data_IF_428266354985
#
_entry.id   IF_428266354985
#
_cell.length_a   1.000
_cell.length_b   1.000
_cell.length_c   1.000
_cell.angle_alpha   90.00
_cell.angle_beta   90.00
_cell.angle_gamma   90.00
#
_symmetry.space_group_name_H-M   'P 1'
#
loop_
_entity.id
_entity.type
_entity.pdbx_description
1 polymer ?
#
# COMPACT_ATOMS: atom_id res chain seq x y z
N UNK A 1 -5.06 -14.83 3.33
CA UNK A 1 -3.95 -15.71 4.02
C UNK A 1 -4.08 -16.15 2.69
N UNK A 2 -2.46 -16.70 2.33
CA UNK A 2 -1.72 -17.72 1.31
C UNK A 2 -1.59 -19.08 2.14
N UNK A 3 -2.78 -19.38 2.14
CA UNK A 3 -2.75 -20.68 2.61
C UNK A 3 -4.13 -21.85 1.95
N UNK A 4 -3.48 -23.09 2.38
CA UNK A 4 -4.69 -24.12 1.77
C UNK A 4 -5.12 -24.74 2.83
N UNK A 5 -6.54 -24.52 2.48
CA UNK A 5 -7.49 -25.48 3.91
C UNK A 5 -8.04 -26.30 3.19
N UNK A 6 -7.72 -27.73 3.52
CA UNK A 6 -8.15 -29.00 2.91
C UNK A 6 -8.92 -29.63 4.54
N UNK A 7 -9.92 -30.40 4.11
CA UNK A 7 -10.81 -31.63 4.75
C UNK A 7 -10.47 -32.83 4.28
N UNK A 8 -9.53 -33.64 5.00
CA UNK A 8 -9.32 -34.87 4.52
C UNK A 8 -9.82 -36.11 5.66
N UNK A 9 -10.20 -37.00 5.02
CA UNK A 9 -10.78 -38.54 5.22
C UNK A 9 -9.92 -39.45 5.47
N UNK A 10 -9.43 -40.33 6.58
CA UNK A 10 -9.22 -41.62 6.30
C UNK A 10 -9.96 -42.84 5.81
N UNK A 11 -10.13 -42.84 4.68
CA UNK A 11 -10.89 -44.49 4.04
C UNK A 11 -10.82 -45.33 3.85
N UNK A 12 -11.79 -46.68 4.52
CA UNK A 12 -11.11 -48.10 4.69
C UNK A 12 -10.76 -48.65 3.57
N UNK A 13 -11.02 -47.99 2.67
CA UNK A 13 -10.79 -48.74 0.73
C UNK A 13 -9.62 -47.85 0.13
N UNK A 14 -9.54 -46.17 0.64
CA UNK A 14 -8.29 -46.09 -0.14
C UNK A 14 -7.02 -45.34 0.78
N UNK A 15 -7.88 -45.38 1.73
CA UNK A 15 -6.47 -44.51 3.06
C UNK A 15 -6.80 -43.00 3.56
N UNK A 16 -5.99 -42.61 3.73
CA UNK A 16 -6.09 -41.22 3.80
C UNK A 16 -6.08 -40.39 2.75
N UNK A 17 -6.81 -39.35 2.72
CA UNK A 17 -7.16 -38.75 1.03
C UNK A 17 -7.76 -37.08 2.12
N UNK A 18 -7.08 -36.01 1.22
CA UNK A 18 -7.75 -35.37 0.89
C UNK A 18 -9.24 -35.12 0.27
N UNK A 19 -10.34 -34.21 0.46
CA UNK A 19 -11.90 -35.05 0.11
C UNK A 19 -12.19 -33.67 -0.25
N UNK A 20 -11.76 -32.38 0.04
CA UNK A 20 -12.00 -30.91 0.23
C UNK A 20 -11.13 -29.70 0.02
N UNK A 21 -10.37 -28.93 -0.86
CA UNK A 21 -9.68 -28.03 -0.55
C UNK A 21 -10.05 -26.98 -1.00
N UNK A 22 -9.69 -26.28 0.18
CA UNK A 22 -10.19 -23.98 -0.24
C UNK A 22 -8.98 -23.86 -0.63
N UNK A 23 -8.59 -22.67 -1.66
CA UNK A 23 -7.58 -21.82 -2.13
C UNK A 23 -7.71 -20.61 -2.34
N UNK A 24 -7.05 -19.80 -1.91
CA UNK A 24 -7.02 -18.46 -2.66
C UNK A 24 -6.21 -18.31 -3.79
N UNK A 25 -7.03 -17.82 -4.87
CA UNK A 25 -6.21 -17.42 -6.19
C UNK A 25 -6.16 -15.68 -5.98
N UNK A 26 -4.69 -15.24 -5.65
CA UNK A 26 -4.27 -14.01 -6.10
C UNK A 26 -3.80 -13.48 -7.50
N UNK A 27 -3.31 -14.44 -7.95
CA UNK A 27 -2.17 -13.75 -9.51
C UNK A 27 -2.58 -15.05 -10.07
N UNK A 28 -3.33 -16.19 -10.37
CA UNK A 28 -3.77 -17.21 -11.10
C UNK A 28 -5.07 -16.99 -11.24
N UNK A 29 -5.39 -16.54 -12.68
CA UNK A 29 -6.70 -16.51 -13.44
C UNK A 29 -7.38 -17.99 -13.19
N UNK A 30 -8.75 -17.88 -13.52
CA UNK A 30 -9.37 -18.82 -12.89
C UNK A 30 -9.16 -19.82 -14.56
N UNK A 31 -9.18 -18.94 -15.68
CA UNK A 31 -8.94 -19.58 -17.00
C UNK A 31 -7.46 -19.93 -17.36
N UNK A 32 -6.57 -19.96 -15.96
CA UNK A 32 -5.36 -20.80 -16.66
C UNK A 32 -5.28 -21.92 -15.63
N UNK A 33 -6.23 -22.08 -14.59
CA UNK A 33 -6.05 -22.95 -13.96
C UNK A 33 -7.05 -24.24 -14.64
N UNK A 34 -5.92 -25.19 -15.18
CA UNK A 34 -6.28 -26.76 -16.05
C UNK A 34 -6.46 -27.77 -14.66
N UNK A 35 -7.84 -27.49 -14.62
CA UNK A 35 -8.45 -28.58 -13.76
C UNK A 35 -8.35 -30.14 -14.41
N UNK A 36 -7.55 -30.77 -13.71
CA UNK A 36 -7.06 -31.77 -14.95
C UNK A 36 -8.48 -32.37 -15.64
N UNK A 37 -8.42 -32.72 -16.75
CA UNK A 37 -9.05 -32.88 -17.91
C UNK A 37 -9.17 -34.92 -17.98
N UNK A 38 -7.24 -34.99 -17.63
CA UNK A 38 -6.79 -36.38 -17.65
C UNK A 38 -7.94 -37.37 -16.53
N UNK A 39 -8.72 -37.53 -17.60
CA UNK A 39 -9.56 -39.19 -17.21
C UNK A 39 -8.43 -40.25 -16.39
N UNK A 40 -8.79 -40.02 -15.74
CA UNK A 40 -8.54 -41.37 -14.49
C UNK A 40 -10.03 -42.03 -14.33
N UNK A 41 -10.51 -43.18 -14.61
CA UNK A 41 -11.75 -43.70 -14.49
C UNK A 41 -11.42 -44.36 -12.96
N UNK A 42 -10.86 -44.19 -12.44
CA UNK A 42 -10.98 -44.55 -10.93
C UNK A 42 -11.86 -44.31 -10.57
N UNK A 43 -13.16 -44.88 -10.19
CA UNK A 43 -14.25 -45.05 -9.60
C UNK A 43 -13.89 -44.46 -8.22
N UNK A 44 -14.19 -43.69 -7.76
CA UNK A 44 -14.12 -42.95 -6.24
C UNK A 44 -15.26 -43.55 -5.40
N UNK A 45 -14.98 -44.03 -4.75
CA UNK A 45 -15.67 -44.28 -3.72
C UNK A 45 -17.13 -43.48 -2.90
N UNK A 46 -17.86 -43.38 -2.69
CA UNK A 46 -18.88 -42.36 -2.53
C UNK A 46 -18.46 -41.65 -0.67
N UNK A 47 -17.83 -42.18 0.06
CA UNK A 47 -16.64 -41.43 1.17
C UNK A 47 -15.67 -40.58 0.62
N UNK A 48 -15.16 -40.78 -0.45
CA UNK A 48 -14.11 -40.24 -1.14
C UNK A 48 -14.12 -38.92 -1.88
N UNK A 49 -15.42 -39.34 -2.70
CA UNK A 49 -16.07 -38.29 -3.65
C UNK A 49 -16.75 -36.67 -2.64
N UNK A 50 -16.22 -35.88 -3.09
CA UNK A 50 -16.80 -34.54 -2.47
C UNK A 50 -17.82 -33.55 -4.12
N UNK A 51 -17.09 -33.00 -4.62
CA UNK A 51 -17.70 -32.40 -5.87
C UNK A 51 -17.56 -32.29 -7.13
N UNK A 52 -16.98 -33.98 -6.80
CA UNK A 52 -16.81 -34.70 -8.31
C UNK A 52 -15.04 -33.95 -8.56
N UNK A 53 -14.68 -34.83 -9.94
CA UNK A 53 -13.17 -34.21 -10.04
C UNK A 53 -13.43 -32.99 -10.87
N UNK A 54 -14.15 -32.63 -11.79
CA UNK A 54 -14.23 -31.57 -12.86
C UNK A 54 -15.25 -30.37 -12.13
N UNK A 55 -15.98 -30.32 -10.88
CA UNK A 55 -16.54 -29.57 -10.15
C UNK A 55 -15.71 -28.50 -9.52
N UNK A 56 -16.00 -27.09 -9.45
CA UNK A 56 -15.61 -26.19 -7.83
C UNK A 56 -16.46 -25.59 -7.58
N UNK A 57 -16.05 -24.94 -6.65
CA UNK A 57 -17.05 -23.99 -6.11
C UNK A 57 -16.19 -22.51 -5.71
N UNK A 58 -16.48 -21.32 -6.35
CA UNK A 58 -15.64 -20.00 -6.40
C UNK A 58 -16.22 -18.60 -5.61
N UNK A 59 -15.71 -17.80 -4.78
CA UNK A 59 -16.39 -16.53 -4.64
C UNK A 59 -15.29 -15.72 -4.43
N UNK A 60 -15.73 -14.74 -4.51
CA UNK A 60 -15.01 -13.70 -4.63
C UNK A 60 -15.36 -12.09 -3.54
N UNK A 61 -14.10 -11.75 -3.17
CA UNK A 61 -14.50 -10.56 -2.20
C UNK A 61 -14.27 -9.16 -2.63
N UNK A 62 -14.87 -8.71 -3.17
CA UNK A 62 -15.38 -7.48 -3.55
C UNK A 62 -14.41 -5.94 -3.11
N UNK A 63 -14.25 -6.04 -2.00
CA UNK A 63 -13.38 -5.36 -1.09
C UNK A 63 -11.91 -5.49 -1.37
N UNK A 64 -11.39 -6.47 -1.64
CA UNK A 64 -10.22 -7.22 -1.58
C UNK A 64 -9.49 -7.98 -3.29
N UNK A 65 -10.39 -7.91 -3.60
CA UNK A 65 -10.41 -8.51 -4.98
C UNK A 65 -9.81 -9.92 -5.09
N UNK A 66 -10.05 -10.83 -3.62
CA UNK A 66 -9.31 -11.82 -3.40
C UNK A 66 -10.45 -12.86 -3.96
N UNK A 67 -9.79 -13.92 -4.67
CA UNK A 67 -10.64 -15.16 -5.15
C UNK A 67 -10.58 -16.42 -4.30
N UNK A 68 -11.37 -16.88 -4.21
CA UNK A 68 -11.45 -18.23 -3.24
C UNK A 68 -11.96 -19.46 -4.06
N UNK A 69 -11.23 -20.38 -4.52
CA UNK A 69 -11.66 -21.03 -4.91
C UNK A 69 -11.93 -23.15 -4.22
N UNK A 70 -12.87 -23.72 -3.89
CA UNK A 70 -13.13 -24.82 -3.27
C UNK A 70 -13.20 -26.32 -4.63
N UNK A 71 -12.57 -27.01 -4.41
CA UNK A 71 -12.23 -28.08 -5.69
C UNK A 71 -12.15 -29.75 -4.32
N UNK A 72 -12.37 -30.86 -5.10
CA UNK A 72 -12.13 -32.25 -4.41
C UNK A 72 -10.48 -32.15 -4.61
N UNK A 73 -9.61 -31.64 -5.41
CA UNK A 73 -7.93 -31.43 -5.10
C UNK A 73 -7.70 -30.41 -4.64
N UNK A 74 -6.52 -29.65 -4.74
CA UNK A 74 -5.66 -28.82 -5.19
C UNK A 74 -5.69 -28.75 -6.36
N UNK A 75 -6.06 -27.35 -7.10
CA UNK A 75 -6.21 -26.97 -8.10
C UNK A 75 -4.74 -26.98 -8.89
N UNK A 76 -3.69 -26.51 -8.19
CA UNK A 76 -2.51 -26.25 -8.94
C UNK A 76 -1.69 -27.86 -8.39
N UNK A 77 -1.18 -28.73 -9.20
CA UNK A 77 -0.36 -29.66 -8.76
C UNK A 77 0.31 -29.68 -7.93
N UNK A 78 1.38 -28.77 -7.86
CA UNK A 78 2.53 -28.56 -7.00
C UNK A 78 2.06 -28.73 -5.77
N UNK A 79 0.43 -28.18 -5.50
CA UNK A 79 -0.40 -27.40 -4.10
C UNK A 79 -0.83 -28.97 -3.42
N UNK A 80 -0.75 -29.94 -4.62
CA UNK A 80 -1.86 -31.27 -4.39
C UNK A 80 -0.96 -32.43 -3.85
N UNK A 81 0.23 -32.37 -4.61
CA UNK A 81 1.27 -33.18 -3.63
C UNK A 81 1.37 -32.71 -2.45
N UNK A 82 1.66 -31.81 -2.12
CA UNK A 82 1.60 -31.14 -0.53
C UNK A 82 0.61 -31.36 0.06
N UNK A 83 -0.45 -31.33 -0.50
CA UNK A 83 -1.76 -31.68 0.51
C UNK A 83 -1.92 -32.65 0.66
N UNK A 84 -1.61 -33.64 -0.41
CA UNK A 84 -1.92 -35.24 0.04
C UNK A 84 -1.26 -35.49 0.87
N UNK A 85 0.16 -35.17 1.32
CA UNK A 85 1.52 -35.82 2.56
C UNK A 85 0.96 -35.57 3.59
N UNK A 86 0.53 -33.97 3.41
CA UNK A 86 0.25 -33.33 4.77
C UNK A 86 -1.49 -34.09 5.45
N UNK A 87 -2.32 -34.78 4.45
CA UNK A 87 -3.13 -35.66 4.94
C UNK A 87 -3.15 -36.26 5.49
N UNK A 88 -2.08 -37.54 4.41
CA UNK A 88 -1.19 -39.23 4.79
C UNK A 88 -0.51 -38.16 6.70
N UNK A 89 0.45 -37.55 6.73
CA UNK A 89 0.62 -37.77 8.40
C UNK A 89 -0.59 -37.23 9.27
N UNK A 90 -1.09 -36.41 8.53
CA UNK A 90 -2.41 -36.37 9.65
C UNK A 90 -3.64 -37.13 10.27
N UNK A 91 -3.11 -37.72 9.06
CA UNK A 91 -4.27 -38.83 9.73
C UNK A 91 -3.79 -40.14 10.28
N UNK A 92 -2.45 -40.79 9.72
CA UNK A 92 -1.68 -41.41 10.32
C UNK A 92 -0.37 -41.64 11.00
N UNK A 93 0.16 -40.82 11.13
CA UNK A 93 1.27 -40.72 11.52
C UNK A 93 1.42 -39.61 13.27
N UNK A 94 0.63 -38.45 12.71
CA UNK A 94 0.73 -37.38 13.83
C UNK A 94 -0.39 -37.63 14.93
N UNK A 95 -0.20 -38.40 16.05
CA UNK A 95 -1.37 -38.94 17.37
C UNK A 95 -1.81 -37.31 17.93
N UNK A 96 -2.98 -37.24 18.04
CA UNK A 96 -3.72 -36.58 19.01
C UNK A 96 -3.91 -37.55 20.43
N UNK A 97 -3.40 -37.16 21.84
CA UNK A 97 -4.17 -38.14 22.64
C UNK A 97 -5.58 -37.77 23.36
N UNK A 98 -6.52 -36.77 22.37
CA UNK A 98 -7.68 -36.13 22.93
C UNK A 98 -8.94 -36.17 21.76
N UNK A 99 -9.80 -37.66 22.03
CA UNK A 99 -10.75 -37.73 21.59
C UNK A 99 -11.58 -36.94 21.20
N UNK A 100 -11.71 -35.50 21.42
CA UNK A 100 -12.99 -34.57 21.28
C UNK A 100 -11.89 -33.45 20.17
N UNK A 101 -10.63 -33.80 19.53
CA UNK A 101 -10.13 -33.08 18.47
C UNK A 101 -8.82 -32.60 19.20
N UNK A 102 -7.80 -32.20 18.43
CA UNK A 102 -6.86 -31.37 18.93
C UNK A 102 -6.20 -31.02 17.63
N UNK A 103 -5.12 -30.01 18.05
CA UNK A 103 -4.40 -29.51 17.22
C UNK A 103 -3.15 -29.80 17.12
N UNK A 104 -2.65 -30.56 15.96
CA UNK A 104 -0.95 -31.21 16.28
C UNK A 104 -0.67 -30.13 14.76
N UNK A 105 0.82 -29.67 14.93
CA UNK A 105 1.83 -29.00 14.26
C UNK A 105 2.28 -29.63 13.90
N UNK A 106 2.95 -29.81 12.21
CA UNK A 106 4.13 -30.74 11.92
C UNK A 106 4.47 -30.01 9.92
N UNK A 107 5.60 -29.83 10.21
CA UNK A 107 5.99 -29.68 8.50
C UNK A 107 7.40 -29.30 8.29
N UNK A 108 7.66 -28.74 7.39
CA UNK A 108 9.18 -28.23 7.33
C UNK A 108 9.57 -27.18 5.92
N UNK A 109 10.37 -26.72 5.93
CA UNK A 109 10.32 -25.60 4.87
C UNK A 109 10.78 -25.92 3.75
N UNK A 110 10.67 -27.03 3.39
CA UNK A 110 10.22 -27.54 2.04
C UNK A 110 8.79 -28.24 1.30
N UNK A 111 8.51 -28.87 2.47
CA UNK A 111 7.04 -29.68 2.31
C UNK A 111 6.04 -28.14 2.70
N UNK A 112 6.37 -27.32 3.18
CA UNK A 112 5.33 -26.78 4.13
C UNK A 112 5.05 -26.88 5.49
N UNK A 113 4.85 -26.06 6.48
CA UNK A 113 3.82 -26.03 7.65
C UNK A 113 2.45 -26.87 7.62
N UNK A 114 2.09 -27.33 8.42
CA UNK A 114 0.70 -27.99 8.35
C UNK A 114 0.47 -27.48 10.24
N UNK A 115 -0.64 -27.17 10.04
CA UNK A 115 -1.71 -26.86 11.67
C UNK A 115 -2.89 -28.01 11.26
N UNK A 116 -2.69 -29.64 11.89
CA UNK A 116 -4.17 -30.09 12.01
C UNK A 116 -4.84 -30.41 13.06
N UNK A 117 -6.19 -30.40 12.48
CA UNK A 117 -7.06 -30.52 13.32
C UNK A 117 -7.95 -31.95 13.05
N UNK A 118 -7.77 -33.01 13.77
CA UNK A 118 -8.50 -34.26 13.54
C UNK A 118 -9.71 -34.28 14.37
N UNK A 119 -10.36 -34.95 14.09
CA UNK A 119 -11.85 -35.06 14.70
C UNK A 119 -12.53 -36.56 14.31
N UNK A 120 -13.10 -37.17 15.01
CA UNK A 120 -14.27 -38.03 15.00
C UNK A 120 -15.36 -37.94 14.32
N UNK A 121 -16.31 -38.57 13.35
CA UNK A 121 -17.59 -38.60 13.30
C UNK A 121 -18.49 -39.45 13.43
N UNK A 122 -19.43 -39.94 14.09
CA UNK A 122 -20.37 -40.90 14.60
C UNK A 122 -20.72 -41.66 12.93
N UNK A 123 -20.52 -43.11 12.81
CA UNK A 123 -20.97 -43.83 12.15
C UNK A 123 -21.21 -45.16 11.93
N UNK A 124 -22.44 -45.61 12.55
CA UNK A 124 -22.84 -47.04 12.62
C UNK A 124 -22.69 -47.94 12.06
N UNK A 125 -22.35 -47.67 10.34
CA UNK A 125 -22.06 -48.72 9.35
C UNK A 125 -20.41 -48.75 9.09
N UNK A 126 -19.46 -47.60 10.08
CA UNK A 126 -18.08 -47.73 9.72
C UNK A 126 -17.42 -49.11 11.40
N UNK A 127 -16.47 -49.34 10.82
CA UNK A 127 -15.91 -50.26 11.67
C UNK A 127 -15.51 -48.86 13.17
N UNK A 128 -15.68 -49.63 14.10
CA UNK A 128 -15.41 -48.90 15.38
C UNK A 128 -16.68 -48.04 15.54
N UNK A 129 -17.68 -47.42 15.02
CA UNK A 129 -18.75 -46.98 14.84
C UNK A 129 -18.71 -45.36 14.63
N UNK A 130 -17.30 -45.08 13.94
CA UNK A 130 -16.91 -43.22 13.59
C UNK A 130 -16.08 -43.85 12.25
N UNK A 131 -15.99 -42.74 11.58
CA UNK A 131 -15.20 -42.63 10.54
C UNK A 131 -14.19 -41.07 10.97
N UNK A 132 -12.76 -41.12 10.45
CA UNK A 132 -11.95 -40.35 10.44
C UNK A 132 -11.42 -39.33 9.93
N UNK A 133 -11.93 -38.06 10.26
CA UNK A 133 -11.78 -37.08 9.52
C UNK A 133 -10.70 -35.41 10.92
N UNK A 134 -9.95 -34.91 9.26
CA UNK A 134 -9.32 -34.03 9.65
C UNK A 134 -9.21 -32.09 8.80
N UNK A 135 -9.22 -31.62 9.51
CA UNK A 135 -8.96 -29.76 8.89
C UNK A 135 -7.60 -30.06 8.82
N UNK A 136 -7.08 -29.82 7.60
CA UNK A 136 -5.85 -29.26 7.70
C UNK A 136 -5.57 -27.88 7.05
N UNK A 137 -4.59 -26.85 7.71
CA UNK A 137 -4.14 -26.02 7.13
C UNK A 137 -2.90 -25.78 7.19
N UNK A 138 -2.33 -25.85 5.60
CA UNK A 138 -1.10 -25.78 5.10
C UNK A 138 -0.47 -24.82 4.71
N UNK A 139 0.39 -24.11 5.17
CA UNK A 139 1.06 -22.41 4.86
C UNK A 139 2.51 -22.99 4.61
N UNK A 140 3.47 -21.67 3.62
CA UNK A 140 4.75 -22.15 3.88
C UNK A 140 5.36 -21.21 5.06
N UNK A 141 5.07 -20.25 5.69
CA UNK A 141 5.13 -19.09 6.79
C UNK A 141 5.05 -20.31 8.07
N UNK A 142 5.87 -21.13 8.73
CA UNK A 142 6.07 -21.02 10.10
C UNK A 142 5.20 -20.00 11.08
N UNK A 143 5.96 -19.02 10.61
CA UNK A 143 5.44 -18.01 12.25
C UNK A 143 4.29 -17.79 12.01
N UNK A 144 3.52 -16.91 10.93
CA UNK A 144 2.59 -16.62 10.62
C UNK A 144 1.48 -17.69 10.71
N UNK A 145 1.36 -19.13 11.03
CA UNK A 145 0.97 -19.94 10.90
C UNK A 145 0.61 -20.31 12.73
N UNK A 146 1.55 -20.17 13.34
CA UNK A 146 2.11 -20.39 14.70
C UNK A 146 1.28 -19.31 15.36
N UNK A 147 1.42 -17.71 14.82
CA UNK A 147 0.60 -17.09 15.37
C UNK A 147 -0.87 -16.41 15.16
N UNK A 148 -1.08 -17.33 14.27
CA UNK A 148 -2.58 -17.03 13.64
C UNK A 148 -3.33 -18.66 14.70
N UNK A 149 -2.40 -19.42 15.22
CA UNK A 149 -3.08 -20.56 15.30
C UNK A 149 -4.17 -20.68 16.49
N UNK A 150 -4.30 -19.65 17.49
CA UNK A 150 -5.52 -19.34 18.51
C UNK A 150 -6.52 -19.45 17.29
N UNK A 151 -6.56 -18.05 16.61
CA UNK A 151 -8.01 -17.67 15.64
C UNK A 151 -8.14 -19.09 14.85
N UNK A 152 -7.40 -19.88 13.83
CA UNK A 152 -7.84 -21.05 13.42
C UNK A 152 -8.37 -22.38 14.50
N UNK A 153 -7.82 -21.93 15.72
CA UNK A 153 -8.16 -23.05 16.23
C UNK A 153 -9.66 -23.42 16.77
N UNK A 154 -9.95 -22.11 17.54
CA UNK A 154 -11.48 -21.83 17.63
C UNK A 154 -12.37 -21.80 16.06
N UNK A 155 -12.21 -21.24 15.28
CA UNK A 155 -12.78 -21.48 13.83
C UNK A 155 -12.96 -23.20 13.50
N UNK A 156 -11.56 -23.97 13.63
CA UNK A 156 -11.69 -24.85 12.84
C UNK A 156 -12.84 -25.91 14.16
N UNK A 157 -12.51 -25.84 15.17
CA UNK A 157 -13.32 -26.63 15.78
C UNK A 157 -15.09 -25.87 15.65
N UNK A 158 -15.04 -24.89 16.19
CA UNK A 158 -16.61 -24.51 15.28
C UNK A 158 -17.30 -25.50 14.35
N UNK A 159 -16.63 -25.50 13.07
CA UNK A 159 -17.06 -26.60 11.75
C UNK A 159 -16.73 -27.79 12.13
N UNK A 160 -15.61 -28.88 13.02
CA UNK A 160 -15.85 -29.88 13.20
C UNK A 160 -17.11 -30.42 14.48
N UNK A 161 -17.32 -29.50 15.05
CA UNK A 161 -18.60 -29.66 16.26
C UNK A 161 -19.89 -29.45 15.72
N UNK A 162 -20.01 -28.69 14.75
CA UNK A 162 -21.14 -28.59 13.76
C UNK A 162 -21.24 -30.28 13.09
N UNK A 163 -20.32 -30.48 12.15
CA UNK A 163 -20.43 -31.69 11.54
C UNK A 163 -20.65 -32.68 12.50
N UNK A 164 -20.15 -32.46 13.85
CA UNK A 164 -20.11 -33.67 14.55
C UNK A 164 -21.85 -33.85 15.20
N UNK A 165 -22.06 -32.67 15.41
CA UNK A 165 -23.67 -32.36 15.75
C UNK A 165 -24.34 -33.15 14.60
N UNK A 166 -24.58 -32.69 13.31
CA UNK A 166 -25.34 -32.69 12.10
C UNK A 166 -25.30 -34.64 12.47
N UNK A 167 -24.35 -35.30 12.31
CA UNK A 167 -23.84 -36.52 12.21
C UNK A 167 -24.85 -37.56 13.17
N UNK A 168 -24.32 -36.52 14.87
CA UNK A 168 -25.14 -37.11 15.91
C UNK A 168 -26.54 -37.64 15.70
N UNK A 169 -27.08 -36.15 15.28
CA UNK A 169 -28.54 -36.41 14.87
C UNK A 169 -29.05 -37.39 14.05
N UNK A 170 -28.59 -37.68 12.88
CA UNK A 170 -28.69 -38.68 11.95
C UNK A 170 -28.59 -40.04 12.49
N UNK A 171 -27.47 -40.39 13.55
CA UNK A 171 -27.06 -41.22 14.39
C UNK A 171 -28.44 -41.73 15.18
N UNK A 172 -28.64 -41.10 15.50
CA UNK A 172 -30.02 -41.03 16.84
C UNK A 172 -31.41 -41.08 16.31
N UNK A 173 -31.18 -40.61 15.18
CA UNK A 173 -32.69 -40.94 14.37
C UNK A 173 -32.68 -42.30 14.03
N UNK A 174 -31.61 -42.84 13.33
CA UNK A 174 -31.67 -44.17 13.41
C UNK A 174 -31.54 -45.41 13.71
N UNK A 175 -31.09 -45.00 15.43
CA UNK A 175 -31.63 -45.81 16.67
C UNK A 175 -32.57 -45.80 17.19
N UNK A 176 -33.65 -45.02 16.81
CA UNK A 176 -35.22 -44.91 17.28
C UNK A 176 -35.85 -46.03 16.34
N UNK A 177 -35.22 -46.10 14.99
CA UNK A 177 -36.33 -47.11 13.88
C UNK A 177 -35.53 -48.41 14.72
N UNK A 178 -36.08 -49.02 14.46
CA UNK A 178 -36.78 -50.35 15.55
C UNK A 178 -35.43 -51.33 15.59
N UNK A 179 -34.89 -51.98 16.82
CA UNK A 179 -34.29 -52.82 17.13
C UNK A 179 -34.00 -54.10 16.68
N UNK A 180 -34.68 -53.99 15.27
CA UNK A 180 -35.13 -55.51 14.62
C UNK A 180 -33.93 -56.28 13.69
N UNK A 181 -33.13 -55.39 13.34
CA UNK A 181 -31.67 -56.40 12.60
C UNK A 181 -30.86 -56.98 13.25
N UNK A 182 -30.85 -57.10 14.62
CA UNK A 182 -29.50 -57.56 15.30
C UNK A 182 -29.77 -59.37 15.17
N UNK A 183 -31.12 -60.39 14.82
CA UNK A 183 -30.94 -61.38 14.76
C UNK A 183 -31.17 -62.28 13.27
N UNK A 184 -31.44 -61.08 12.30
CA UNK A 184 -31.86 -62.13 11.21
C UNK A 184 -30.57 -62.43 10.50
N UNK A 185 -29.63 -63.52 10.40
CA UNK A 185 -29.06 -64.47 9.53
C UNK A 185 -28.23 -63.52 9.02
N UNK A 186 -26.82 -63.38 9.09
CA UNK A 186 -26.26 -64.05 7.69
C UNK A 186 -25.77 -63.40 6.37
N UNK A 187 -25.83 -62.37 6.32
CA UNK A 187 -25.21 -61.42 5.09
C UNK A 187 -24.10 -60.43 5.63
N UNK A 188 -22.60 -60.90 5.12
CA UNK A 188 -21.37 -60.31 5.28
C UNK A 188 -22.06 -59.13 4.46
N UNK A 189 -22.55 -57.95 5.11
CA UNK A 189 -23.24 -56.15 4.72
C UNK A 189 -22.00 -55.90 4.19
N UNK A 190 -21.39 -56.22 2.83
CA UNK A 190 -20.46 -54.95 2.40
C UNK A 190 -20.89 -53.82 2.85
N UNK A 191 -20.13 -53.28 3.64
CA UNK A 191 -20.05 -51.95 4.34
C UNK A 191 -19.57 -51.01 3.42
N UNK A 192 -20.46 -50.32 2.74
CA UNK A 192 -20.16 -49.34 1.42
C UNK A 192 -20.15 -48.16 2.20
N UNK A 193 -19.13 -47.03 1.89
CA UNK A 193 -18.46 -46.32 2.26
C UNK A 193 -19.37 -44.81 1.97
N UNK A 194 -20.14 -44.61 3.76
CA UNK A 194 -20.75 -43.41 3.25
C UNK A 194 -20.09 -42.18 2.84
N UNK A 195 -20.45 -41.26 1.93
CA UNK A 195 -20.26 -39.70 2.03
C UNK A 195 -20.72 -38.85 3.08
N UNK A 196 -20.08 -37.99 3.36
CA UNK A 196 -19.94 -36.74 4.18
C UNK A 196 -21.29 -36.44 4.56
N UNK A 197 -21.93 -35.61 3.01
CA UNK A 197 -23.96 -35.86 2.85
C UNK A 197 -24.60 -36.86 3.76
N UNK A 198 -24.10 -37.94 3.20
CA UNK A 198 -25.06 -39.22 3.64
C UNK A 198 -25.16 -39.33 5.16
N UNK A 199 -23.62 -38.79 6.03
CA UNK A 199 -23.39 -39.07 7.38
C UNK A 199 -24.26 -37.55 8.01
N UNK A 200 -24.42 -36.56 7.73
CA UNK A 200 -24.77 -35.01 7.82
C UNK A 200 -26.33 -35.23 7.72
N UNK A 201 -26.87 -35.78 6.55
CA UNK A 201 -27.74 -35.25 6.22
C UNK A 201 -28.41 -34.15 5.46
N UNK A 202 -27.15 -33.41 5.55
CA UNK A 202 -26.91 -32.24 4.83
C UNK A 202 -26.09 -31.89 3.56
N UNK A 203 -27.70 -31.52 2.01
CA UNK A 203 -27.17 -31.90 0.59
C UNK A 203 -26.23 -30.90 0.72
N UNK A 204 -26.03 -29.42 1.14
CA UNK A 204 -25.10 -28.51 1.12
C UNK A 204 -24.10 -28.31 1.98
N UNK A 205 -23.70 -29.24 2.48
CA UNK A 205 -22.45 -29.54 3.27
C UNK A 205 -20.89 -28.97 2.47
N UNK A 206 -20.85 -29.08 1.20
CA UNK A 206 -19.47 -28.66 0.86
C UNK A 206 -19.83 -27.16 0.56
N UNK A 207 -21.23 -26.42 0.20
CA UNK A 207 -21.07 -25.26 0.36
C UNK A 207 -21.24 -24.36 1.11
N UNK A 208 -21.21 -24.96 2.59
CA UNK A 208 -21.10 -24.43 3.84
C UNK A 208 -19.71 -24.39 4.24
N UNK A 209 -18.65 -25.60 4.06
CA UNK A 209 -17.51 -25.95 3.85
C UNK A 209 -16.61 -25.19 3.15
N UNK A 210 -17.20 -24.44 1.78
CA UNK A 210 -16.61 -23.45 1.13
C UNK A 210 -16.82 -22.20 1.97
N UNK A 211 -17.70 -21.49 2.18
CA UNK A 211 -17.78 -20.55 2.66
C UNK A 211 -17.43 -20.13 3.91
N UNK A 212 -16.90 -21.18 4.69
CA UNK A 212 -16.38 -21.17 5.98
C UNK A 212 -14.76 -20.76 5.88
N UNK A 213 -14.14 -21.50 4.99
CA UNK A 213 -12.78 -21.70 4.32
C UNK A 213 -12.17 -20.95 3.65
N UNK A 214 -13.62 -19.91 2.92
CA UNK A 214 -13.09 -19.23 2.30
C UNK A 214 -13.02 -17.51 3.04
N UNK A 215 -13.81 -17.85 4.48
CA UNK A 215 -14.15 -16.24 5.29
C UNK A 215 -12.87 -17.03 6.05
N UNK A 216 -12.27 -18.23 6.65
CA UNK A 216 -11.50 -18.11 7.37
C UNK A 216 -9.59 -17.64 6.70
N UNK A 217 -9.99 -18.23 5.08
CA UNK A 217 -8.77 -17.61 4.68
C UNK A 217 -8.61 -15.59 4.33
N UNK A 218 -9.87 -15.26 4.45
CA UNK A 218 -9.90 -13.84 4.53
C UNK A 218 -9.96 -12.96 5.51
N UNK A 219 -10.78 -13.72 6.75
CA UNK A 219 -10.25 -12.90 8.28
C UNK A 219 -8.90 -12.98 8.46
N UNK A 220 -8.27 -14.33 8.39
CA UNK A 220 -6.73 -15.04 9.11
C UNK A 220 -6.50 -13.83 8.04
N UNK A 221 -6.47 -13.19 7.23
CA UNK A 221 -5.73 -12.58 6.15
C UNK A 221 -5.41 -11.11 6.88
N UNK A 222 -6.69 -10.39 7.39
CA UNK A 222 -6.89 -9.17 8.23
C UNK A 222 -6.37 -9.50 10.03
N UNK A 223 -6.14 -10.83 10.41
CA UNK A 223 -5.83 -10.72 11.80
C UNK A 223 -4.55 -10.44 12.52
N UNK A 224 -3.47 -9.80 11.24
CA UNK A 224 -2.86 -9.12 12.19
C UNK A 224 -2.57 -7.97 10.70
N UNK A 225 -2.66 -6.84 11.20
CA UNK A 225 -2.58 -5.51 10.49
C UNK A 225 -1.10 -4.75 10.85
N UNK A 226 -0.47 -4.64 10.28
CA UNK A 226 0.80 -3.62 10.66
C UNK A 226 0.05 -1.67 10.35
N UNK A 227 0.48 -1.56 11.57
CA UNK A 227 0.06 0.29 11.27
C UNK A 227 1.42 0.86 11.51
N UNK A 228 1.59 0.80 9.90
CA UNK A 228 2.96 2.80 9.97
C UNK A 228 2.57 3.59 10.01
N UNK A 229 3.06 4.01 10.75
CA UNK A 229 2.89 5.51 10.98
C UNK A 229 4.31 6.73 9.83
N UNK A 230 4.10 6.37 8.92
CA UNK A 230 5.05 7.64 8.48
C UNK A 230 5.24 8.74 9.27
N UNK A 231 6.04 9.81 9.04
CA UNK A 231 5.95 11.59 9.76
C UNK A 231 5.01 11.83 8.66
N UNK A 232 5.22 13.55 9.28
CA UNK A 232 4.76 14.29 7.97
C UNK A 232 6.18 14.38 6.94
N UNK A 233 5.93 14.03 6.41
CA UNK A 233 6.45 13.63 4.41
C UNK A 233 6.39 14.59 3.97
N UNK A 234 7.50 15.48 3.80
CA UNK A 234 7.43 16.61 2.90
C UNK A 234 6.69 16.56 1.08
N UNK A 235 6.36 15.24 0.85
CA UNK A 235 5.64 14.67 -0.16
C UNK A 235 4.60 14.71 -0.08
N UNK A 236 3.94 14.23 0.86
CA UNK A 236 2.52 13.89 1.10
C UNK A 236 1.71 15.22 1.77
N UNK A 237 0.82 15.65 0.90
CA UNK A 237 0.20 16.60 0.90
C UNK A 237 -0.55 16.73 2.44
N UNK A 238 -0.26 18.43 3.53
CA UNK A 238 -0.84 18.18 4.53
C UNK A 238 -2.10 17.43 4.77
N UNK A 239 -2.58 16.54 5.48
CA UNK A 239 -3.78 15.71 5.81
C UNK A 239 -4.39 17.31 6.47
N UNK A 240 -5.23 17.66 5.46
CA UNK A 240 -5.77 19.47 6.41
C UNK A 240 -7.43 18.47 7.06
N UNK A 241 -7.26 17.91 7.72
CA UNK A 241 -8.68 17.39 8.28
C UNK A 241 -8.43 16.24 9.52
N UNK A 242 -9.04 16.91 10.58
CA UNK A 242 -9.17 16.40 12.07
C UNK A 242 -9.99 15.13 11.82
N UNK A 243 -9.91 14.78 11.06
CA UNK A 243 -10.63 12.81 10.88
C UNK A 243 -9.31 12.38 9.81
N UNK A 244 -8.80 11.51 10.45
CA UNK A 244 -8.09 10.36 9.65
C UNK A 244 -9.23 9.90 8.41
N UNK A 245 -8.67 9.40 7.33
CA UNK A 245 -9.73 9.40 6.23
C UNK A 245 -9.83 7.79 6.46
N UNK A 246 -11.16 7.71 6.14
CA UNK A 246 -12.22 6.70 6.91
C UNK A 246 -11.53 5.21 5.48
N UNK A 247 -10.86 5.39 4.59
CA UNK A 247 -9.93 4.61 3.20
C UNK A 247 -8.61 4.63 3.61
N UNK A 248 -8.38 3.36 4.56
CA UNK A 248 -6.64 2.69 4.23
C UNK A 248 -6.48 3.06 2.84
N UNK A 249 -5.03 4.38 2.36
CA UNK A 249 -4.92 4.03 1.17
C UNK A 249 -3.75 2.80 1.03
N UNK A 250 -4.67 2.18 0.52
CA UNK A 250 -4.43 1.28 -0.54
C UNK A 250 -4.14 1.91 -2.13
N UNK A 251 -2.70 2.34 -2.06
CA UNK A 251 -2.59 2.76 -3.36
C UNK A 251 -2.61 2.15 -4.54
N UNK A 252 -3.83 1.72 -5.28
CA UNK A 252 -3.66 1.75 -6.73
C UNK A 252 -3.95 2.98 -7.39
N UNK A 253 -2.50 2.75 -8.02
CA UNK A 253 -2.19 4.16 -9.05
C UNK A 253 -3.22 3.66 -10.51
N UNK A 254 -3.70 4.48 -10.75
CA UNK A 254 -4.08 4.85 -12.45
C UNK A 254 -5.25 5.93 -11.96
N UNK A 255 -4.98 7.07 -12.77
CA UNK A 255 -5.96 8.35 -13.26
C UNK A 255 -5.46 8.77 -14.03
N UNK A 256 -5.26 8.78 -15.68
CA UNK A 256 -4.73 9.95 -16.96
C UNK A 256 -5.54 10.38 -16.70
N UNK A 257 -4.72 12.10 -17.04
CA UNK A 257 -5.29 13.17 -18.14
C UNK A 257 -4.77 14.57 -17.00
N UNK A 258 -4.25 14.80 -15.63
CA UNK A 258 -3.34 15.65 -15.21
C UNK A 258 -2.11 15.40 -15.38
N UNK A 259 -1.41 14.25 -15.63
CA UNK A 259 0.38 14.08 -15.95
C UNK A 259 0.88 14.78 -16.65
N UNK A 260 0.09 15.54 -17.81
CA UNK A 260 1.01 15.94 -19.08
C UNK A 260 2.08 17.17 -19.31
N UNK A 261 1.77 18.13 -17.87
CA UNK A 261 2.44 19.23 -17.70
C UNK A 261 3.46 19.33 -16.49
N UNK A 262 2.24 18.44 -15.37
CA UNK A 262 3.80 18.53 -13.69
C UNK A 262 4.67 17.61 -14.03
N UNK A 263 4.62 16.00 -14.88
CA UNK A 263 5.75 15.35 -15.07
C UNK A 263 7.33 16.26 -15.66
N UNK A 264 7.24 17.21 -16.45
CA UNK A 264 8.01 18.35 -17.07
C UNK A 264 8.97 19.09 -15.97
N UNK A 265 8.11 19.59 -14.52
CA UNK A 265 8.80 20.14 -14.13
C UNK A 265 9.14 18.93 -12.81
N UNK A 266 8.86 18.37 -12.38
CA UNK A 266 9.04 17.18 -11.33
C UNK A 266 10.10 15.97 -12.08
N UNK A 267 10.31 16.48 -13.16
CA UNK A 267 11.83 15.34 -13.47
C UNK A 267 12.70 15.25 -12.76
N UNK A 268 13.44 14.33 -12.19
CA UNK A 268 14.55 14.25 -11.18
C UNK A 268 15.74 14.26 -12.28
N UNK A 269 15.63 13.65 -13.69
CA UNK A 269 16.78 13.86 -14.35
C UNK A 269 16.76 15.58 -14.50
N UNK A 270 15.76 16.36 -14.81
CA UNK A 270 16.08 17.37 -15.04
C UNK A 270 16.40 18.50 -13.70
N UNK A 271 15.94 18.16 -12.66
CA UNK A 271 15.96 18.90 -11.27
C UNK A 271 17.87 18.68 -10.78
N UNK A 272 18.62 17.81 -11.14
CA UNK A 272 19.64 17.35 -11.24
C UNK A 272 20.90 18.72 -11.39
N UNK A 273 20.39 19.19 -13.02
CA UNK A 273 21.67 19.97 -13.76
C UNK A 273 21.68 21.34 -13.33
N UNK A 274 20.18 22.12 -13.16
CA UNK A 274 20.04 23.51 -13.21
C UNK A 274 19.98 24.47 -11.73
N UNK A 275 21.23 24.29 -10.59
CA UNK A 275 21.15 25.06 -9.68
C UNK A 275 20.91 26.29 -9.78
N UNK A 276 21.16 27.08 -8.27
CA UNK A 276 21.54 28.52 -8.43
C UNK A 276 22.54 29.20 -9.14
N UNK A 277 24.02 28.00 -9.30
CA UNK A 277 24.51 28.80 -9.51
C UNK A 277 24.36 29.60 -11.04
N UNK A 278 23.13 28.44 -11.84
CA UNK A 278 22.78 29.13 -13.48
C UNK A 278 22.38 30.11 -13.33
N UNK A 279 21.39 30.91 -11.99
CA UNK A 279 20.86 32.57 -12.27
C UNK A 279 22.56 32.93 -11.54
N UNK A 280 22.89 32.98 -11.09
CA UNK A 280 24.27 33.65 -11.04
C UNK A 280 24.99 34.00 -12.22
N UNK A 281 25.38 32.63 -13.11
CA UNK A 281 26.02 32.77 -14.33
C UNK A 281 25.02 33.79 -15.46
N UNK A 282 23.59 33.46 -15.19
CA UNK A 282 22.80 34.42 -15.64
C UNK A 282 22.76 36.49 -15.54
N UNK A 283 22.70 35.98 -14.65
CA UNK A 283 22.33 37.62 -14.21
C UNK A 283 24.21 38.56 -13.13
N UNK A 284 24.95 37.17 -13.29
CA UNK A 284 26.39 37.81 -13.03
C UNK A 284 26.04 38.73 -11.72
N UNK A 285 26.79 40.21 -11.78
CA UNK A 285 26.77 40.99 -10.68
C UNK A 285 25.13 40.92 -9.58
N UNK A 286 24.54 40.95 -10.67
CA UNK A 286 23.07 41.27 -10.02
C UNK A 286 22.41 39.88 -9.25
N UNK A 287 23.12 39.20 -8.84
CA UNK A 287 22.83 37.77 -8.07
C UNK A 287 22.60 38.06 -6.96
N UNK A 288 22.97 38.74 -6.42
CA UNK A 288 22.24 39.22 -4.52
C UNK A 288 21.08 40.13 -4.88
N UNK A 289 21.04 40.74 -5.73
CA UNK A 289 19.55 41.59 -6.16
C UNK A 289 18.74 41.25 -6.11
N UNK A 290 18.43 40.14 -7.12
CA UNK A 290 17.68 39.02 -7.70
C UNK A 290 17.16 38.10 -6.46
N UNK A 291 18.28 37.48 -5.39
CA UNK A 291 17.87 36.75 -4.46
C UNK A 291 17.42 37.41 -3.27
N UNK A 292 17.27 38.73 -3.19
CA UNK A 292 16.89 39.47 -2.27
C UNK A 292 15.47 40.15 -2.49
N UNK A 293 15.12 39.99 -3.66
CA UNK A 293 14.19 40.26 -4.32
C UNK A 293 12.90 39.27 -4.16
N UNK A 294 13.56 38.07 -4.40
CA UNK A 294 12.51 36.68 -4.80
C UNK A 294 11.93 36.40 -3.33
N UNK A 295 13.09 36.72 -2.15
CA UNK A 295 12.78 36.23 -0.73
C UNK A 295 12.13 37.30 -0.12
N UNK A 296 12.18 38.72 -0.39
CA UNK A 296 11.20 39.89 0.22
C UNK A 296 9.64 39.68 -0.54
N UNK A 297 9.38 39.21 -1.60
CA UNK A 297 8.38 39.40 -2.60
C UNK A 297 7.91 40.69 -3.24
N UNK A 298 9.63 40.98 -3.62
CA UNK A 298 9.21 42.74 -4.79
C UNK A 298 9.04 41.45 -5.64
N UNK A 299 8.19 42.72 -6.80
CA UNK A 299 7.80 41.85 -8.21
C UNK A 299 8.98 41.46 -8.92
N UNK A 300 9.36 39.81 -9.32
CA UNK A 300 10.20 40.23 -10.42
C UNK A 300 9.60 39.67 -11.67
N UNK A 301 9.66 40.60 -12.35
CA UNK A 301 8.97 40.23 -14.07
C UNK A 301 10.41 39.86 -15.11
N UNK A 302 10.17 38.77 -15.62
CA UNK A 302 10.98 38.02 -16.53
C UNK A 302 10.36 38.05 -18.17
N UNK A 303 11.18 39.06 -18.93
CA UNK A 303 10.65 38.99 -20.23
C UNK A 303 12.10 38.25 -21.45
N UNK A 304 11.11 37.45 -22.00
CA UNK A 304 11.83 36.40 -22.85
C UNK A 304 11.54 35.27 -23.51
N UNK A 305 11.76 35.01 -24.53
CA UNK A 305 11.14 33.25 -24.73
C UNK A 305 10.96 32.34 -23.65
N UNK A 306 10.35 31.56 -23.93
CA UNK A 306 9.53 30.54 -22.59
C UNK A 306 10.79 29.65 -22.99
N UNK A 307 11.49 29.33 -23.35
CA UNK A 307 12.52 28.04 -23.24
C UNK A 307 13.93 28.74 -22.66
N UNK A 308 14.36 30.26 -22.94
CA UNK A 308 15.14 30.85 -22.52
C UNK A 308 14.46 31.29 -20.53
N UNK A 309 13.52 31.53 -20.68
CA UNK A 309 13.31 31.75 -19.68
C UNK A 309 13.40 30.98 -18.58
N UNK A 310 12.88 29.56 -19.20
CA UNK A 310 11.81 28.40 -18.08
C UNK A 310 13.45 27.83 -17.16
N UNK A 311 14.33 27.56 -17.38
CA UNK A 311 15.05 26.96 -16.35
C UNK A 311 15.49 28.11 -15.05
N UNK A 312 15.92 29.63 -16.17
CA UNK A 312 16.01 30.77 -14.84
C UNK A 312 14.65 30.69 -13.67
N UNK A 313 13.48 30.66 -14.45
CA UNK A 313 12.34 30.49 -13.29
C UNK A 313 12.62 29.30 -12.47
N UNK A 314 12.69 28.21 -13.15
CA UNK A 314 12.51 27.03 -12.27
C UNK A 314 13.78 26.96 -11.24
N UNK A 315 15.17 27.58 -11.20
CA UNK A 315 15.71 27.97 -10.17
C UNK A 315 15.31 29.17 -9.61
N UNK A 316 14.43 30.07 -9.61
CA UNK A 316 14.13 30.81 -9.07
C UNK A 316 12.82 30.56 -8.01
N UNK A 317 12.25 28.98 -8.31
CA UNK A 317 11.34 28.39 -7.57
C UNK A 317 11.80 27.91 -6.49
N UNK A 318 13.05 27.40 -6.27
CA UNK A 318 13.98 26.76 -5.28
C UNK A 318 14.20 27.92 -4.33
N UNK A 319 14.44 29.25 -4.93
CA UNK A 319 14.24 29.95 -3.37
C UNK A 319 13.00 30.71 -2.93
N UNK A 320 11.91 29.50 -2.66
CA UNK A 320 10.44 29.59 -2.12
C UNK A 320 9.98 28.33 -1.76
N UNK A 321 9.54 28.61 -0.62
CA UNK A 321 9.04 27.01 -0.12
C UNK A 321 7.85 26.45 -1.08
N UNK A 322 7.39 26.04 -0.94
CA UNK A 322 6.44 24.91 -1.73
C UNK A 322 4.29 25.40 -2.13
N UNK A 323 4.56 25.63 -0.61
CA UNK A 323 3.01 26.68 -0.27
C UNK A 323 3.27 27.80 -1.16
N UNK A 324 4.13 28.25 -1.35
CA UNK A 324 4.97 29.95 -1.79
C UNK A 324 4.91 29.96 -3.67
N UNK A 325 4.99 28.34 -4.16
CA UNK A 325 5.31 28.38 -5.61
C UNK A 325 4.05 28.73 -6.86
N UNK A 326 2.63 28.51 -5.81
CA UNK A 326 1.76 29.39 -6.66
C UNK A 326 1.36 30.73 -6.29
N UNK A 327 3.25 31.64 -6.24
CA UNK A 327 3.35 33.12 -6.50
C UNK A 327 3.96 33.24 -7.91
N UNK A 328 4.36 32.31 -8.35
CA UNK A 328 4.83 32.08 -9.53
C UNK A 328 3.97 32.11 -11.02
N UNK A 329 4.24 32.62 -11.82
CA UNK A 329 3.59 32.16 -13.12
C UNK A 329 4.64 31.91 -14.07
N UNK A 330 5.21 30.89 -14.76
CA UNK A 330 5.68 30.89 -16.01
C UNK A 330 4.70 30.56 -17.29
N UNK A 331 5.28 32.08 -18.41
CA UNK A 331 4.74 31.73 -19.40
C UNK A 331 3.28 32.26 -20.05
N UNK A 332 3.41 33.96 -19.02
CA UNK A 332 2.27 34.75 -18.94
C UNK A 332 2.12 35.27 -20.35
N UNK A 333 1.07 34.70 -20.73
CA UNK A 333 0.49 35.10 -22.74
C UNK A 333 -0.53 36.83 -22.50
N UNK A 334 -0.74 37.04 -21.07
CA UNK A 334 -1.96 38.19 -21.37
C UNK A 334 -1.28 39.04 -19.95
N UNK A 335 -1.22 40.70 -20.65
CA UNK A 335 -0.98 41.86 -19.46
C UNK A 335 -1.73 41.71 -18.07
N UNK A 336 -2.83 41.26 -18.23
CA UNK A 336 -3.34 40.58 -17.25
C UNK A 336 -3.05 39.85 -15.54
N UNK A 337 -2.03 38.75 -16.59
CA UNK A 337 -1.43 38.50 -15.57
C UNK A 337 -0.07 38.87 -14.81
N UNK A 338 -0.24 40.00 -15.11
CA UNK A 338 1.08 41.19 -14.62
C UNK A 338 0.46 41.87 -13.65
N UNK A 339 -0.59 42.13 -13.52
CA UNK A 339 -1.97 42.59 -12.39
C UNK A 339 -2.13 41.60 -10.98
N UNK A 340 -2.02 40.12 -11.71
CA UNK A 340 -2.21 39.21 -10.65
C UNK A 340 -1.43 39.61 -9.10
N UNK A 341 -1.91 38.56 -8.13
CA UNK A 341 -1.36 38.62 -7.05
C UNK A 341 0.26 37.59 -7.33
N UNK A 342 0.66 37.36 -8.22
CA UNK A 342 1.84 36.66 -8.43
C UNK A 342 3.10 37.43 -8.30
N UNK A 343 3.83 37.32 -7.94
CA UNK A 343 5.60 37.51 -7.33
C UNK A 343 6.49 37.61 -8.51
N UNK A 344 6.21 36.48 -9.12
CA UNK A 344 7.63 36.34 -9.72
C UNK A 344 6.98 35.83 -11.13
N UNK A 345 6.80 36.45 -12.23
CA UNK A 345 6.21 36.24 -13.40
C UNK A 345 6.96 36.16 -14.53
N UNK A 346 7.30 35.40 -15.71
CA UNK A 346 8.11 35.09 -16.85
C UNK A 346 6.81 35.49 -18.43
N UNK A 347 7.08 36.40 -18.64
CA UNK A 347 6.45 36.99 -20.42
C UNK A 347 7.14 37.04 -21.36
N UNK A 348 6.62 37.08 -22.51
CA UNK A 348 6.97 37.13 -23.76
C UNK A 348 7.88 38.63 -23.66
N UNK A 349 8.23 38.56 -24.93
CA UNK A 349 9.29 39.75 -25.92
C UNK A 349 8.45 40.36 -26.39
N UNK A 350 6.78 40.11 -26.43
CA UNK A 350 5.94 41.48 -27.45
C UNK A 350 5.25 41.64 -26.03
N UNK A 351 5.20 41.25 -24.89
CA UNK A 351 4.00 42.28 -23.76
C UNK A 351 5.05 43.30 -23.08
N UNK A 352 3.97 44.19 -23.14
CA UNK A 352 4.16 45.48 -22.23
C UNK A 352 4.12 45.01 -21.21
N UNK A 353 5.34 45.56 -20.92
CA UNK A 353 5.40 45.19 -18.75
C UNK A 353 5.84 47.12 -17.75
N UNK A 354 5.59 46.93 -16.79
CA UNK A 354 6.13 48.06 -16.25
C UNK A 354 7.29 48.62 -15.76
N UNK A 355 7.53 49.89 -15.85
CA UNK A 355 8.61 50.57 -15.10
C UNK A 355 9.34 49.78 -14.28
N UNK A 356 10.56 49.32 -13.96
CA UNK A 356 11.45 48.79 -13.20
C UNK A 356 11.24 50.71 -12.29
N UNK A 357 11.05 49.96 -10.83
CA UNK A 357 10.58 51.19 -9.47
C UNK A 357 10.69 50.25 -8.65
N UNK A 358 11.26 50.49 -7.65
CA UNK A 358 11.80 50.12 -6.40
C UNK A 358 10.88 48.61 -5.58
N UNK A 359 9.37 48.85 -6.07
CA UNK A 359 8.49 47.18 -6.04
C UNK A 359 8.51 46.49 -6.75
N UNK A 360 9.52 47.08 -8.55
CA UNK A 360 9.21 45.77 -9.51
C UNK A 360 10.98 45.85 -10.18
N UNK A 361 11.38 44.48 -9.76
CA UNK A 361 12.59 43.78 -10.53
C UNK A 361 11.83 43.74 -12.44
N UNK A 362 13.35 43.84 -13.02
CA UNK A 362 13.24 43.48 -13.86
C UNK A 362 14.25 42.66 -14.92
N UNK A 363 14.30 41.62 -15.32
CA UNK A 363 15.00 40.98 -16.17
C UNK A 363 14.64 40.71 -17.48
N UNK A 364 15.34 41.22 -18.26
CA UNK A 364 15.53 41.11 -19.80
C UNK A 364 16.38 40.52 -20.43
N UNK A 365 15.80 39.26 -21.42
CA UNK A 365 16.63 38.21 -22.24
C UNK A 365 16.56 38.99 -23.24
N UNK A 366 18.06 39.21 -23.92
CA UNK A 366 18.35 39.64 -25.46
C UNK A 366 18.44 38.71 -26.45
N UNK A 367 18.13 38.94 -27.55
CA UNK A 367 17.93 37.87 -28.55
C UNK A 367 19.46 37.91 -29.24
N UNK A 368 20.37 39.41 -29.13
CA UNK A 368 21.22 39.17 -29.53
C UNK A 368 22.32 39.95 -28.20
N UNK A 369 23.77 39.12 -28.16
CA UNK A 369 24.77 39.61 -27.28
C UNK A 369 25.84 40.11 -27.28
N UNK A 370 26.16 41.41 -27.88
CA UNK A 370 27.45 41.62 -28.62
C UNK A 370 28.56 41.21 -27.52
N UNK A 371 28.45 41.54 -26.13
CA UNK A 371 29.04 41.13 -25.35
C UNK A 371 29.49 40.05 -23.96
N UNK A 372 28.21 39.09 -24.85
CA UNK A 372 28.33 37.77 -24.16
C UNK A 372 27.34 37.81 -22.61
N UNK A 373 26.74 38.98 -22.71
CA UNK A 373 25.51 39.77 -21.41
C UNK A 373 23.99 38.96 -22.13
N UNK A 374 24.03 38.20 -21.13
CA UNK A 374 22.32 36.93 -21.74
C UNK A 374 21.18 38.14 -21.26
N UNK A 375 21.38 38.67 -20.34
CA UNK A 375 20.38 39.46 -19.95
C UNK A 375 20.49 40.65 -19.53
N UNK A 376 19.73 41.65 -19.34
CA UNK A 376 19.16 43.69 -18.99
C UNK A 376 19.00 43.45 -17.78
N UNK A 377 19.50 43.84 -16.66
CA UNK A 377 18.53 43.93 -15.55
C UNK A 377 18.31 44.94 -15.11
N UNK A 378 17.05 45.39 -14.39
CA UNK A 378 16.91 46.80 -13.76
C UNK A 378 16.39 46.88 -12.79
N UNK A 379 16.49 46.96 -11.88
CA UNK A 379 15.89 47.68 -10.99
C UNK A 379 16.34 49.08 -9.76
N UNK A 380 15.69 49.83 -9.68
CA UNK A 380 15.99 51.44 -9.03
C UNK A 380 16.66 51.08 -7.71
N UNK A 381 16.26 49.84 -6.89
CA UNK A 381 16.41 49.71 -5.74
C UNK A 381 17.72 49.70 -5.12
N UNK A 382 17.63 49.73 -3.70
CA UNK A 382 19.33 49.30 -3.20
C UNK A 382 19.00 48.21 -2.19
N UNK A 383 20.13 47.82 -2.40
CA UNK A 383 19.83 46.87 -0.84
C UNK A 383 20.24 47.52 0.13
N UNK A 384 19.82 46.55 1.48
CA UNK A 384 19.98 47.09 2.67
C UNK A 384 21.58 46.36 3.28
N UNK A 385 21.91 47.58 4.02
CA UNK A 385 23.53 47.01 4.70
C UNK A 385 23.81 45.89 4.89
N UNK A 386 22.39 45.53 5.87
CA UNK A 386 22.83 43.75 5.94
C UNK A 386 21.86 42.67 5.82
N UNK A 387 22.32 41.96 5.44
CA UNK A 387 20.99 41.15 4.50
C UNK A 387 20.44 39.87 5.61
N UNK A 388 19.31 39.42 5.12
CA UNK A 388 18.72 38.19 6.12
C UNK A 388 20.05 37.56 5.90
N UNK A 389 19.41 36.22 6.78
CA UNK A 389 20.39 35.38 7.54
C UNK A 389 20.15 34.44 6.64
N UNK A 390 18.67 34.13 6.04
CA UNK A 390 18.41 33.05 4.70
C UNK A 390 19.84 33.46 3.43
N UNK A 391 19.41 34.55 3.26
CA UNK A 391 20.09 35.32 1.98
C UNK A 391 21.43 35.31 2.00
N UNK A 392 22.46 35.23 3.07
CA UNK A 392 23.91 34.93 3.71
C UNK A 392 24.27 33.60 3.74
N UNK A 393 23.15 32.54 3.98
CA UNK A 393 23.79 31.43 4.11
C UNK A 393 23.76 31.12 2.59
N UNK A 394 22.62 31.51 1.46
CA UNK A 394 22.45 30.69 0.14
C UNK A 394 23.26 31.39 -0.72
N UNK A 395 24.23 32.49 -0.26
CA UNK A 395 25.04 32.99 -0.73
C UNK A 395 26.53 32.56 -0.61
N UNK A 396 26.43 31.85 0.60
CA UNK A 396 28.09 31.22 1.05
C UNK A 396 27.88 29.63 0.54
N UNK A 397 26.52 29.31 0.21
CA UNK A 397 26.35 27.79 -0.34
C UNK A 397 26.50 27.82 -2.16
N UNK A 398 26.10 28.86 -2.93
CA UNK A 398 26.21 29.58 -4.07
C UNK A 398 27.62 29.08 -4.46
N UNK A 399 28.51 30.08 -3.68
CA UNK A 399 29.98 30.43 -3.58
C UNK A 399 30.92 29.30 -3.59
N UNK A 400 30.68 28.31 -2.43
CA UNK A 400 31.68 26.93 -2.21
C UNK A 400 31.47 26.13 -3.67
N UNK A 401 32.77 26.43 -3.59
CA UNK A 401 33.01 25.21 -5.06
C UNK A 401 33.16 23.62 -4.83
N UNK A 402 32.66 23.15 -3.40
CA UNK A 402 32.88 21.54 -3.50
C UNK A 402 31.86 21.34 -3.68
N UNK A 403 30.86 21.93 -3.30
CA UNK A 403 29.52 21.54 -3.91
C UNK A 403 29.10 21.21 -5.51
N UNK A 404 28.41 20.20 -5.69
CA UNK A 404 27.92 19.32 -6.71
C UNK A 404 26.45 20.16 -6.86
N UNK A 405 26.39 20.49 -8.04
CA UNK A 405 24.34 20.83 -8.25
C UNK A 405 23.81 20.24 -7.45
N UNK A 406 23.81 18.99 -7.80
CA UNK A 406 22.74 18.31 -6.80
C UNK A 406 22.98 18.48 -4.93
N UNK A 407 24.11 18.15 -4.74
CA UNK A 407 24.50 18.79 -3.06
C UNK A 407 23.85 20.19 -3.18
N UNK A 408 24.04 21.21 -3.97
CA UNK A 408 23.95 22.50 -3.80
C UNK A 408 22.09 22.75 -3.86
N UNK A 409 21.42 21.67 -4.12
CA UNK A 409 20.13 22.08 -4.64
C UNK A 409 19.90 21.45 -3.37
N UNK A 410 20.25 19.97 -3.25
CA UNK A 410 19.84 19.78 -1.60
C UNK A 410 19.84 20.69 -0.64
N UNK A 411 20.99 21.21 0.00
CA UNK A 411 21.29 22.30 0.98
C UNK A 411 20.65 23.50 0.62
N UNK A 412 20.45 23.97 -0.64
CA UNK A 412 19.56 25.43 -0.75
C UNK A 412 17.51 24.87 -0.69
N UNK A 413 17.26 23.45 -0.28
CA UNK A 413 16.41 22.82 -0.35
C UNK A 413 15.97 22.99 1.47
N UNK A 414 17.07 22.71 2.14
CA UNK A 414 17.52 22.38 3.68
C UNK A 414 17.41 23.64 4.02
N UNK A 415 18.02 25.18 3.98
CA UNK A 415 17.95 26.40 4.46
C UNK A 415 16.32 26.96 4.08
N UNK A 416 16.22 26.51 2.77
CA UNK A 416 14.25 27.14 2.54
C UNK A 416 13.38 26.49 3.37
N UNK A 417 13.71 25.00 3.85
CA UNK A 417 12.59 24.42 4.43
C UNK A 417 12.76 24.84 6.19
N UNK A 418 14.55 24.95 6.62
CA UNK A 418 14.73 25.63 7.92
C UNK A 418 13.92 27.09 8.28
N UNK A 419 14.03 27.72 7.19
CA UNK A 419 13.53 28.93 7.76
C UNK A 419 11.97 29.24 7.36
N UNK A 420 11.18 27.87 6.21
CA UNK A 420 9.78 28.22 6.08
C UNK A 420 9.53 27.60 7.79
N UNK A 421 10.20 26.53 8.50
CA UNK A 421 9.48 25.85 9.38
C UNK A 421 9.52 27.01 11.23
N UNK A 422 10.48 27.70 10.94
CA UNK A 422 11.06 29.37 12.00
C UNK A 422 9.66 29.96 12.03
N UNK A 423 9.21 30.36 10.53
CA UNK A 423 7.83 31.30 10.37
C UNK A 423 6.88 30.49 10.76
N UNK A 424 6.58 29.39 10.54
CA UNK A 424 5.73 28.11 11.04
C UNK A 424 5.69 28.67 12.48
N UNK A 425 6.42 28.25 12.97
CA UNK A 425 6.51 28.25 14.50
C UNK A 425 6.00 30.14 15.13
N UNK A 426 6.82 30.52 14.20
CA UNK A 426 6.50 32.45 14.88
C UNK A 426 5.22 32.21 14.18
N UNK A 427 4.15 32.07 13.69
CA UNK A 427 3.20 32.53 13.06
C UNK A 427 1.97 31.53 14.46
N UNK A 428 2.85 30.36 14.89
CA UNK A 428 1.26 30.16 15.56
C UNK A 428 1.62 30.23 17.00
N UNK A 429 2.73 31.39 17.65
CA UNK A 429 2.44 32.13 18.99
C UNK A 429 2.33 33.08 18.81
N UNK A 430 0.84 33.10 19.67
CA UNK A 430 -0.11 34.20 19.62
C UNK A 430 -0.44 35.31 20.38
N UNK A 431 0.73 35.11 21.01
CA UNK A 431 1.44 36.33 22.40
C UNK A 431 2.92 37.46 21.38
N UNK A 432 2.55 38.55 21.39
CA UNK A 432 3.52 39.45 21.04
C UNK A 432 4.63 38.77 22.02
N UNK A 433 4.98 39.02 23.36
CA UNK A 433 5.63 38.61 24.46
C UNK A 433 6.39 36.83 23.81
N UNK A 434 5.43 36.06 23.43
CA UNK A 434 5.87 34.47 22.89
C UNK A 434 6.82 34.43 21.57
N UNK A 435 6.38 35.63 20.53
CA UNK A 435 6.83 35.79 19.36
C UNK A 435 8.48 36.36 19.60
N UNK A 436 8.32 37.38 20.50
CA UNK A 436 9.84 37.95 20.83
C UNK A 436 10.72 36.79 21.87
N UNK A 437 9.79 36.16 22.41
CA UNK A 437 11.50 35.41 22.86
C UNK A 437 11.81 34.16 21.82
N UNK A 438 10.52 33.59 20.62
CA UNK A 438 10.54 32.90 19.77
C UNK A 438 12.05 33.30 18.64
N UNK A 439 11.47 34.62 18.63
CA UNK A 439 12.58 34.99 17.37
C UNK A 439 13.80 34.89 17.86
N UNK A 440 13.96 35.10 19.39
CA UNK A 440 15.87 35.26 20.15
C UNK A 440 15.88 33.71 19.75
N UNK A 441 15.21 32.63 20.06
CA UNK A 441 15.33 31.09 20.10
C UNK A 441 15.45 30.53 18.59
N UNK A 442 14.88 31.24 17.82
CA UNK A 442 15.09 30.74 16.65
C UNK A 442 16.25 31.64 15.81
N UNK A 443 17.23 32.61 16.09
CA UNK A 443 17.96 33.18 15.74
C UNK A 443 17.67 34.04 15.03
N UNK A 444 16.24 34.58 15.32
CA UNK A 444 16.11 35.66 14.12
C UNK A 444 16.21 36.90 14.54
N UNK A 445 16.86 37.84 13.22
CA UNK A 445 16.88 38.85 13.99
C UNK A 445 16.62 40.25 13.22
N UNK A 446 16.98 41.59 13.11
CA UNK A 446 15.52 42.17 12.72
C UNK A 446 16.01 42.27 10.88
N UNK A 447 16.99 42.21 10.80
CA UNK A 447 17.17 42.38 9.19
C UNK A 447 16.45 41.12 8.68
N UNK A 448 15.87 40.40 9.07
CA UNK A 448 15.01 38.81 8.75
C UNK A 448 13.67 39.68 8.77
N UNK A 449 13.20 40.75 9.11
CA UNK A 449 11.82 40.98 9.36
C UNK A 449 11.11 41.41 7.79
N UNK A 450 11.64 41.79 6.78
CA UNK A 450 11.43 41.25 5.42
C UNK A 450 10.70 40.20 5.08
N UNK A 451 11.63 39.23 5.25
CA UNK A 451 11.28 38.15 4.71
C UNK A 451 10.16 37.54 5.22
N UNK A 452 10.13 37.27 7.12
CA UNK A 452 9.39 37.21 7.84
C UNK A 452 7.90 37.80 7.28
N UNK A 453 7.84 38.99 6.85
CA UNK A 453 6.86 39.45 6.66
C UNK A 453 6.26 38.95 5.29
N UNK A 454 6.88 38.96 4.59
CA UNK A 454 6.30 38.32 3.25
C UNK A 454 6.01 36.98 3.59
N UNK A 455 6.68 35.96 4.06
CA UNK A 455 6.74 34.32 4.44
C UNK A 455 5.34 33.99 5.48
N UNK A 456 5.13 35.32 6.43
CA UNK A 456 4.27 34.57 7.28
C UNK A 456 2.83 34.95 6.19
N UNK A 457 2.40 35.79 5.82
CA UNK A 457 1.46 35.91 4.45
C UNK A 457 1.16 35.18 3.91
N UNK A 458 2.19 33.80 3.06
CA UNK A 458 1.51 32.68 2.55
C UNK A 458 1.90 31.59 3.40
N UNK A 459 2.22 31.51 4.42
CA UNK A 459 2.72 30.61 5.00
C UNK A 459 1.40 30.61 6.55
N UNK A 460 0.40 29.44 6.34
CA UNK A 460 -0.24 29.30 7.29
C UNK A 460 -0.41 28.19 8.19
#
# INVERSE_FOLDING_TARGET
MNAVIALCHFCEAHGPNAIFCTQTLRDTKLEELQLNQQHVENKICSACNSLGQTNGMYSKDNESGATFLSTQTAALADVQLLVKQAAVRSLSCEINSNKDGGFVFFGDSSRGHVLSHTFQVNDLQARGFYQLFSIIVLMKDKYFLLNTKPFLAEHLRKISADIQASAKKINDETKELPRQQRLSSAQILVQTPRSLVELTGEENIFAYLHSHFSWILLAGSRFLTEHVTFGNLPWLPPQSSDRPPQQRLTYNITLPMIQKYEETINDPEREEFYSLRHVKEVVRREFDTVVYCALTGIKIIVRGSSDRTLNFMLCLKKLLPEPMHNLMRIDAQHQHSISSDYKIISVSNEIAVPMACSSVYRVDFLDDSADGQKVCVKWPGELPRKWPDLMVKLMKAVDEKRFTPLVLNKQTKVIIEEWKNKVICLNRAKSANGQAKLRKVLGVQAQDQPLINYWSGHLQ
#
